data_IF_862656879702
#
_entry.id   IF_862656879702
#
_cell.length_a   1.000
_cell.length_b   1.000
_cell.length_c   1.000
_cell.angle_alpha   90.00
_cell.angle_beta   90.00
_cell.angle_gamma   90.00
#
_symmetry.space_group_name_H-M   'P 1'
#
loop_
_entity.id
_entity.type
_entity.pdbx_description
1 polymer ?
#
# COMPACT_ATOMS: atom_id res chain seq x y z
N UNK A 1 9.33 -20.20 10.45
CA UNK A 1 8.92 -20.05 9.02
C UNK A 1 7.86 -18.99 9.06
N UNK A 2 8.22 -17.11 8.17
CA UNK A 2 8.04 -16.18 8.06
C UNK A 2 6.37 -15.90 7.64
N UNK A 3 5.53 -16.43 8.03
CA UNK A 3 3.96 -16.05 7.78
C UNK A 3 3.27 -15.01 8.81
N UNK A 4 2.74 -13.82 8.12
CA UNK A 4 2.19 -13.15 8.80
C UNK A 4 2.52 -12.02 9.54
N UNK A 5 2.98 -10.89 8.98
CA UNK A 5 2.84 -9.57 10.33
C UNK A 5 1.92 -8.76 9.53
N UNK A 6 0.70 -9.12 9.69
CA UNK A 6 -0.36 -7.98 9.57
C UNK A 6 -1.46 -7.17 10.76
N UNK A 7 -0.09 -7.11 11.23
CA UNK A 7 -0.44 -6.48 12.60
C UNK A 7 -0.76 -4.80 12.55
N UNK A 8 -2.41 -4.89 12.58
CA UNK A 8 -3.00 -3.22 13.63
C UNK A 8 -2.28 -2.26 13.39
N UNK A 9 -2.83 -1.86 12.43
CA UNK A 9 -2.89 -0.40 12.69
C UNK A 9 -3.99 0.79 12.06
N UNK A 10 -5.23 0.55 13.08
CA UNK A 10 -5.94 1.36 12.95
C UNK A 10 -5.76 2.58 13.20
N UNK A 11 -4.81 3.23 12.70
CA UNK A 11 -5.04 4.44 13.29
C UNK A 11 -5.01 5.70 11.37
N UNK A 12 -6.07 6.90 12.05
CA UNK A 12 -6.67 7.53 11.14
C UNK A 12 -5.20 8.38 10.70
N UNK A 13 -4.33 8.12 10.06
CA UNK A 13 -3.58 8.85 9.50
C UNK A 13 -3.88 8.83 8.25
N UNK A 14 -3.85 10.52 7.90
CA UNK A 14 -4.02 11.02 6.42
C UNK A 14 -3.75 10.47 5.40
N UNK A 15 -4.42 9.23 4.38
CA UNK A 15 -3.05 8.62 3.62
C UNK A 15 -2.75 9.69 2.52
N UNK A 16 -1.40 9.75 2.36
CA UNK A 16 -1.18 10.71 0.80
C UNK A 16 -1.90 9.92 0.12
N UNK A 17 -2.16 10.20 -1.12
CA UNK A 17 -2.12 9.46 -2.41
C UNK A 17 -0.77 9.45 -2.87
N UNK A 18 -0.67 7.72 -3.52
CA UNK A 18 -0.10 7.40 -4.11
C UNK A 18 0.21 7.04 -5.55
N UNK A 19 1.49 7.11 -5.85
CA UNK A 19 1.16 7.21 -7.38
C UNK A 19 1.90 5.67 -7.41
N UNK A 20 1.72 4.24 -8.38
CA UNK A 20 2.45 3.71 -9.07
C UNK A 20 3.71 3.58 -9.77
N UNK A 21 5.02 3.32 -9.57
CA UNK A 21 6.20 3.59 -10.50
C UNK A 21 6.13 3.03 -11.65
N UNK A 22 5.04 1.68 -11.84
CA UNK A 22 5.16 0.65 -12.83
C UNK A 22 3.67 1.18 -13.89
N UNK A 23 2.61 1.60 -13.20
CA UNK A 23 1.40 1.82 -14.17
C UNK A 23 0.86 3.19 -13.94
N UNK A 24 1.75 4.01 -13.23
CA UNK A 24 1.13 4.98 -13.01
C UNK A 24 -0.19 5.11 -11.89
N UNK A 25 -0.88 4.63 -12.19
CA UNK A 25 -1.95 4.58 -11.11
C UNK A 25 -2.23 5.28 -9.79
N UNK A 26 -2.86 6.45 -9.76
CA UNK A 26 -2.81 7.06 -8.45
C UNK A 26 -3.99 6.24 -7.38
N UNK A 27 -4.48 6.19 -6.39
CA UNK A 27 -5.03 5.79 -5.59
C UNK A 27 -4.39 6.27 -4.01
N UNK A 28 -5.47 6.71 -3.15
CA UNK A 28 -5.36 6.47 -2.02
C UNK A 28 -5.08 5.56 -1.08
N UNK A 29 -4.29 5.48 -0.44
CA UNK A 29 -4.38 3.93 0.43
C UNK A 29 -5.19 3.96 1.31
N UNK A 30 -5.65 2.43 2.05
CA UNK A 30 -5.92 2.58 3.04
C UNK A 30 -5.27 2.10 4.53
N UNK A 31 -4.19 2.27 4.18
CA UNK A 31 -2.74 1.58 5.25
C UNK A 31 -1.52 2.31 4.74
N UNK A 32 -0.82 2.11 5.88
CA UNK A 32 0.23 3.37 5.69
C UNK A 32 1.20 2.66 4.72
N UNK A 33 1.29 1.65 4.59
CA UNK A 33 2.27 1.19 3.88
C UNK A 33 1.98 0.00 3.15
N UNK A 34 1.38 0.46 1.98
CA UNK A 34 1.07 -0.45 0.91
C UNK A 34 2.46 -1.20 -0.02
N UNK A 35 2.29 -2.30 -0.07
CA UNK A 35 3.86 -3.57 -0.48
C UNK A 35 3.54 -3.62 -2.03
N UNK A 36 1.83 -3.28 -2.41
CA UNK A 36 1.74 -3.42 -3.74
C UNK A 36 0.53 -2.69 -3.98
N UNK A 37 0.80 -2.86 -5.93
CA UNK A 37 -0.04 -1.16 -6.27
C UNK A 37 -1.66 -2.35 -6.52
N UNK A 38 -2.84 -1.49 -6.32
CA UNK A 38 -4.15 -2.48 -6.28
C UNK A 38 -4.33 -2.43 -7.64
N UNK A 39 -3.70 -1.81 -8.78
CA UNK A 39 -4.23 -2.27 -10.20
C UNK A 39 -3.65 -3.45 -10.99
N UNK A 40 -1.88 -2.66 -11.12
CA UNK A 40 -1.17 -4.02 -11.50
C UNK A 40 -0.48 -5.25 -10.87
N UNK A 41 -0.44 -4.96 -9.28
CA UNK A 41 -0.58 -5.95 -8.71
C UNK A 41 1.50 -6.24 -8.27
N UNK A 42 1.63 -4.76 -9.02
CA UNK A 42 3.50 -4.97 -8.65
C UNK A 42 4.01 -4.72 -7.19
N UNK A 43 4.93 -5.08 -6.90
CA UNK A 43 5.65 -4.36 -5.63
C UNK A 43 6.13 -2.90 -5.55
N UNK A 44 5.54 -2.99 -4.71
CA UNK A 44 5.77 -0.91 -4.25
C UNK A 44 7.47 -1.15 -3.04
N UNK A 45 7.87 -1.33 -3.89
CA UNK A 45 8.97 -1.53 -2.71
C UNK A 45 9.93 0.32 -2.46
#
# INVERSE_FOLDING_TARGET
MIKKLIKKLGGRMKLRKRKCPRCGYEWTPRVADPKECPRCKGRLD
#
